data_IF_552555796651
#
_entry.id   IF_552555796651
#
_cell.length_a   1.000
_cell.length_b   1.000
_cell.length_c   1.000
_cell.angle_alpha   90.00
_cell.angle_beta   90.00
_cell.angle_gamma   90.00
#
_symmetry.space_group_name_H-M   'P 1'
#
loop_
_entity.id
_entity.type
_entity.pdbx_description
1 polymer ?
#
# COMPACT_ATOMS: atom_id res chain seq x y z
N UNK A 1 11.93 -13.84 0.80
CA UNK A 1 10.80 -12.90 2.13
C UNK A 1 9.81 -11.62 1.40
N UNK A 2 8.95 -11.95 2.39
CA UNK A 2 8.14 -10.20 2.25
C UNK A 2 8.60 -9.09 3.06
N UNK A 3 8.77 -8.30 2.18
CA UNK A 3 8.74 -6.69 3.02
C UNK A 3 7.68 -5.83 3.79
N UNK A 4 8.21 -5.70 4.78
CA UNK A 4 7.07 -5.12 5.71
C UNK A 4 7.30 -3.81 6.23
N UNK A 5 6.28 -2.50 5.95
CA UNK A 5 6.77 -1.61 7.32
C UNK A 5 6.00 -1.22 8.38
N UNK A 6 7.09 -0.82 9.26
CA UNK A 6 6.70 -0.47 10.86
C UNK A 6 6.44 0.90 10.66
N UNK A 7 5.57 1.15 10.99
CA UNK A 7 4.83 2.77 10.74
C UNK A 7 5.03 2.77 12.94
N UNK A 8 5.90 3.20 13.26
CA UNK A 8 6.08 3.69 15.04
C UNK A 8 5.61 4.81 15.54
N UNK A 9 5.07 4.91 16.48
CA UNK A 9 4.98 5.92 17.02
C UNK A 9 4.76 5.98 18.74
N UNK A 10 5.98 6.64 19.18
CA UNK A 10 5.96 6.36 20.54
C UNK A 10 5.22 7.10 21.65
N UNK A 11 5.09 5.88 22.75
CA UNK A 11 4.34 6.61 23.79
C UNK A 11 4.61 7.72 24.63
N UNK A 12 4.13 8.28 25.65
CA UNK A 12 4.85 9.20 26.38
C UNK A 12 5.89 9.55 27.23
N UNK A 13 6.19 7.99 27.41
CA UNK A 13 7.35 7.17 28.36
C UNK A 13 8.22 7.01 26.96
N UNK A 14 7.63 6.38 26.20
CA UNK A 14 8.85 6.46 24.63
C UNK A 14 9.09 7.44 25.07
N UNK A 15 8.92 8.38 24.73
CA UNK A 15 9.58 9.82 24.37
C UNK A 15 10.14 10.24 25.10
N UNK A 16 9.96 10.31 26.36
CA UNK A 16 10.66 10.76 27.67
C UNK A 16 11.86 9.61 27.36
N UNK A 17 11.97 8.65 27.31
CA UNK A 17 12.91 7.43 27.14
C UNK A 17 13.92 7.62 26.09
N UNK A 18 13.60 7.79 24.73
CA UNK A 18 14.08 8.04 23.76
C UNK A 18 14.49 9.62 23.90
N UNK A 19 14.31 10.82 25.19
CA UNK A 19 14.91 11.83 24.91
C UNK A 19 16.27 11.67 25.84
N UNK A 20 16.04 11.51 26.62
CA UNK A 20 17.34 10.78 27.61
C UNK A 20 18.27 9.72 26.98
N UNK A 21 17.54 8.54 26.38
CA UNK A 21 19.09 7.86 25.13
C UNK A 21 18.35 7.86 24.04
N UNK A 22 19.12 9.19 23.10
CA UNK A 22 18.38 8.99 21.54
C UNK A 22 18.72 7.94 20.51
N UNK A 23 19.66 7.14 21.47
CA UNK A 23 19.90 5.56 20.35
C UNK A 23 19.16 4.78 21.17
N UNK A 24 19.02 5.19 21.97
CA UNK A 24 17.75 3.43 22.45
C UNK A 24 17.04 2.62 21.36
N UNK A 25 16.32 3.49 20.30
CA UNK A 25 15.49 2.43 19.37
C UNK A 25 16.28 2.05 18.51
N UNK A 26 17.44 2.45 18.49
CA UNK A 26 18.19 1.63 17.14
C UNK A 26 19.11 0.66 18.01
N UNK A 27 19.12 1.00 19.51
CA UNK A 27 19.56 -0.74 19.87
C UNK A 27 18.87 -1.36 20.27
N UNK A 28 17.50 -1.39 20.72
CA UNK A 28 16.28 -2.31 20.78
C UNK A 28 16.02 -2.90 19.47
N UNK A 29 15.97 -1.99 18.42
CA UNK A 29 15.91 -2.82 17.17
C UNK A 29 17.08 -4.01 17.03
N UNK A 30 18.68 -3.86 17.00
CA UNK A 30 19.17 -4.71 17.07
C UNK A 30 19.29 -6.06 18.30
N UNK A 31 18.74 -5.32 19.23
CA UNK A 31 18.62 -6.91 19.76
C UNK A 31 17.21 -7.41 20.27
N UNK A 32 16.30 -6.69 19.34
CA UNK A 32 15.02 -7.58 19.03
C UNK A 32 15.46 -8.49 17.72
N UNK A 33 16.29 -9.22 17.58
CA UNK A 33 16.83 -9.67 16.28
C UNK A 33 15.95 -11.24 16.39
N UNK A 34 15.32 -11.74 15.48
CA UNK A 34 14.16 -12.54 15.90
C UNK A 34 14.91 -13.70 14.03
N UNK A 35 14.49 -14.94 14.24
CA UNK A 35 14.96 -15.83 13.02
C UNK A 35 13.65 -15.38 12.09
N UNK A 36 14.17 -15.67 10.70
CA UNK A 36 12.95 -15.34 9.60
C UNK A 36 12.34 -13.99 9.67
N UNK A 37 13.42 -12.88 10.18
CA UNK A 37 13.03 -11.36 10.56
C UNK A 37 14.48 -10.90 10.42
N UNK A 38 14.59 -9.56 9.07
CA UNK A 38 15.54 -8.73 8.92
C UNK A 38 14.88 -7.56 9.14
N UNK A 39 15.39 -6.54 10.03
CA UNK A 39 15.76 -4.66 9.63
C UNK A 39 16.49 -4.40 8.61
N UNK A 40 15.89 -4.16 7.21
CA UNK A 40 16.89 -3.16 6.73
C UNK A 40 17.15 -1.96 6.69
N UNK A 41 16.82 -1.09 7.65
CA UNK A 41 16.67 0.46 7.90
C UNK A 41 15.79 1.05 8.79
N UNK A 42 15.86 1.83 9.82
CA UNK A 42 15.05 2.36 10.64
C UNK A 42 15.31 4.11 9.98
N UNK A 43 13.99 4.35 9.94
CA UNK A 43 13.95 6.07 9.63
C UNK A 43 13.22 7.13 10.64
N UNK A 44 13.82 8.57 10.97
CA UNK A 44 13.18 8.94 11.81
C UNK A 44 12.33 9.57 10.59
N UNK A 45 11.10 10.09 10.96
CA UNK A 45 10.09 10.85 10.04
C UNK A 45 9.24 12.35 10.74
N UNK A 46 9.23 13.16 9.80
CA UNK A 46 8.34 14.24 10.00
C UNK A 46 7.26 13.94 9.42
N UNK A 47 6.04 13.61 10.31
CA UNK A 47 5.13 13.07 9.80
C UNK A 47 3.56 12.45 10.69
N UNK A 48 2.79 11.63 10.85
CA UNK A 48 2.21 11.06 11.60
C UNK A 48 2.26 10.18 12.49
N UNK A 49 3.73 9.43 12.53
CA UNK A 49 4.47 9.02 12.95
C UNK A 49 5.57 9.27 13.24
N UNK A 50 6.36 8.79 14.51
CA UNK A 50 7.56 9.25 14.85
C UNK A 50 8.94 8.79 13.77
N UNK A 51 8.77 7.29 13.81
CA UNK A 51 9.73 6.52 12.85
C UNK A 51 8.54 5.85 12.29
N UNK A 52 9.84 5.11 10.81
CA UNK A 52 9.48 3.50 10.25
C UNK A 52 10.61 2.96 10.03
N UNK A 53 10.38 1.57 10.01
CA UNK A 53 11.15 0.61 10.10
C UNK A 53 10.77 -0.55 8.48
N UNK A 54 11.83 -0.67 7.65
CA UNK A 54 11.93 -1.37 6.85
C UNK A 54 12.34 -2.93 6.99
N UNK A 55 11.49 -3.78 7.23
CA UNK A 55 11.83 -5.21 7.57
C UNK A 55 11.06 -6.47 6.51
N UNK A 56 12.38 -6.90 6.36
CA UNK A 56 12.13 -8.28 5.65
C UNK A 56 11.72 -9.64 6.62
N UNK A 57 10.62 -10.22 6.22
CA UNK A 57 10.25 -11.19 6.79
C UNK A 57 9.44 -12.85 6.00
N UNK A 58 9.92 -14.27 6.81
CA UNK A 58 9.83 -14.85 6.52
C UNK A 58 8.31 -15.08 6.26
N UNK A 59 7.56 -15.48 6.78
CA UNK A 59 6.05 -15.31 6.89
C UNK A 59 5.02 -13.57 8.22
N UNK A 60 4.22 -14.23 7.98
CA UNK A 60 3.15 -13.26 8.68
C UNK A 60 3.12 -13.45 10.34
N UNK A 61 3.55 -14.31 10.64
CA UNK A 61 3.76 -14.79 12.13
C UNK A 61 5.27 -14.00 12.74
N UNK A 62 5.63 -14.23 11.89
CA UNK A 62 7.46 -14.09 12.10
C UNK A 62 7.16 -12.23 12.48
N UNK A 63 6.55 -11.77 11.83
CA UNK A 63 6.60 -10.36 11.61
C UNK A 63 5.91 -9.74 13.11
N UNK A 64 4.50 -10.71 12.66
CA UNK A 64 3.85 -9.88 13.83
C UNK A 64 4.51 -10.40 15.55
N UNK A 65 5.07 -11.53 15.88
CA UNK A 65 5.73 -11.48 16.78
C UNK A 65 7.14 -10.75 16.48
N UNK A 66 7.56 -10.56 16.18
CA UNK A 66 8.64 -8.95 16.24
C UNK A 66 7.82 -7.76 16.09
N UNK A 67 7.15 -7.29 15.92
CA UNK A 67 6.07 -6.16 15.98
C UNK A 67 5.51 -5.86 17.55
N UNK A 68 5.19 -7.35 18.06
CA UNK A 68 4.49 -6.84 19.56
C UNK A 68 6.20 -7.01 20.00
N UNK A 69 7.04 -7.64 20.31
CA UNK A 69 7.95 -7.66 21.13
C UNK A 69 8.94 -6.42 20.96
N UNK A 70 9.02 -5.73 19.66
CA UNK A 70 9.52 -4.68 19.53
C UNK A 70 8.88 -3.31 20.30
N UNK A 71 7.87 -2.97 19.47
CA UNK A 71 6.59 -2.25 20.57
C UNK A 71 6.79 -2.34 21.68
N UNK A 72 6.46 -3.22 22.84
CA UNK A 72 7.06 -3.08 24.26
C UNK A 72 8.43 -2.65 24.49
N UNK A 73 9.08 -3.29 23.96
CA UNK A 73 10.30 -2.68 24.43
C UNK A 73 10.88 -1.33 23.95
N UNK A 74 10.46 -1.07 22.75
CA UNK A 74 10.39 0.59 22.39
C UNK A 74 9.83 1.28 23.16
N UNK A 75 8.54 1.00 23.79
CA UNK A 75 7.78 2.30 24.04
C UNK A 75 6.77 2.66 23.26
N UNK A 76 6.07 1.72 22.25
CA UNK A 76 5.73 2.34 21.05
C UNK A 76 4.27 1.89 20.69
N UNK A 77 3.43 2.49 19.97
CA UNK A 77 2.27 1.76 18.88
C UNK A 77 3.36 1.57 17.78
N UNK A 78 2.72 0.60 17.78
CA UNK A 78 3.52 0.06 15.71
C UNK A 78 2.33 -0.34 15.06
N UNK A 79 2.29 0.20 14.15
CA UNK A 79 1.29 -0.49 12.60
C UNK A 79 1.80 -1.43 11.83
N UNK A 80 1.91 -2.24 11.41
CA UNK A 80 2.86 -3.55 10.20
C UNK A 80 1.65 -3.64 9.61
N UNK A 81 2.11 -2.76 8.08
CA UNK A 81 2.11 -2.54 7.05
C UNK A 81 2.99 -3.57 5.61
N UNK A 82 1.97 -4.94 5.78
CA UNK A 82 3.00 -5.70 4.29
C UNK A 82 3.04 -4.56 2.98
N UNK A 83 4.01 -4.72 2.39
CA UNK A 83 4.88 -3.98 1.13
C UNK A 83 4.64 -4.99 -0.12
N UNK A 84 4.44 -4.16 -1.29
CA UNK A 84 4.48 -4.54 -2.45
C UNK A 84 5.00 -3.64 -3.39
N UNK A 85 6.13 -3.99 -3.76
CA UNK A 85 7.39 -2.98 -4.64
C UNK A 85 6.72 -2.76 -5.52
N UNK A 86 6.39 -1.46 -5.90
CA UNK A 86 6.01 -1.45 -7.56
C UNK A 86 6.26 -1.82 -8.95
N UNK A 87 7.83 -1.89 -8.67
CA UNK A 87 7.87 -2.90 -9.98
C UNK A 87 7.62 -4.10 -9.83
N UNK A 88 6.81 -4.88 -9.09
CA UNK A 88 5.86 -5.91 -8.99
C UNK A 88 4.53 -5.79 -9.99
N UNK A 89 4.71 -4.49 -10.48
CA UNK A 89 3.32 -3.87 -11.69
C UNK A 89 3.85 -3.23 -12.75
N UNK A 90 4.82 -3.81 -13.16
CA UNK A 90 5.40 -3.06 -14.65
C UNK A 90 5.51 -4.27 -15.69
N UNK A 91 4.33 -5.30 -15.36
CA UNK A 91 4.54 -6.34 -16.50
C UNK A 91 2.57 -6.59 -16.42
N UNK A 92 1.96 -5.70 -15.83
CA UNK A 92 0.61 -5.77 -16.21
C UNK A 92 0.01 -5.75 -17.88
N UNK A 93 0.82 -6.31 -18.70
CA UNK A 93 -0.27 -6.49 -19.89
C UNK A 93 -1.71 -5.80 -20.25
N UNK A 94 -2.31 -5.06 -20.19
CA UNK A 94 -3.29 -5.06 -20.56
C UNK A 94 -3.96 -6.00 -21.19
N UNK A 95 -4.97 -7.31 -20.62
CA UNK A 95 -5.54 -7.91 -21.21
C UNK A 95 -6.45 -7.57 -22.15
N UNK A 96 -6.30 -8.03 -23.08
CA UNK A 96 -6.75 -7.49 -24.66
C UNK A 96 -8.53 -6.85 -24.21
N UNK A 97 -8.94 -5.66 -24.71
CA UNK A 97 -10.25 -5.79 -25.22
C UNK A 97 -10.60 -6.91 -26.20
N UNK A 98 -11.50 -8.04 -25.77
CA UNK A 98 -11.93 -9.11 -26.61
C UNK A 98 -12.71 -8.31 -27.43
N UNK A 99 -12.74 -7.64 -28.70
CA UNK A 99 -13.14 -6.94 -29.54
C UNK A 99 -14.24 -8.26 -30.45
N UNK A 100 -14.88 -8.77 -29.55
CA UNK A 100 -16.01 -9.92 -29.82
C UNK A 100 -17.23 -8.53 -30.22
N UNK A 101 -17.80 -8.80 -31.38
CA UNK A 101 -18.39 -8.42 -31.68
C UNK A 101 -19.38 -7.35 -31.39
N UNK A 102 -19.68 -6.24 -31.51
CA UNK A 102 -20.92 -5.02 -30.88
C UNK A 102 -20.80 -4.51 -32.40
N UNK A 103 -21.49 -4.86 -33.31
CA UNK A 103 -22.03 -4.23 -34.59
C UNK A 103 -23.07 -2.83 -34.14
N UNK A 104 -22.85 -2.06 -34.04
CA UNK A 104 -23.42 -0.51 -33.26
C UNK A 104 -24.42 -0.36 -34.23
N UNK A 105 -24.97 -1.23 -34.63
CA UNK A 105 -26.12 -0.51 -35.85
C UNK A 105 -27.48 0.55 -34.74
N UNK A 106 -26.74 1.58 -35.05
CA UNK A 106 -27.48 2.81 -34.68
C UNK A 106 -28.53 2.93 -35.86
N UNK A 107 -30.25 2.18 -35.16
CA UNK A 107 -30.87 2.37 -35.60
C UNK A 107 -31.93 3.38 -35.03
N UNK A 108 -32.25 4.61 -35.82
CA UNK A 108 -33.07 5.59 -35.15
C UNK A 108 -34.63 5.97 -35.08
N UNK A 109 -35.14 5.74 -34.15
CA UNK A 109 -36.71 5.34 -34.18
C UNK A 109 -37.16 6.71 -34.81
N UNK A 110 -38.21 6.32 -35.73
CA UNK A 110 -39.52 7.11 -36.33
C UNK A 110 -39.78 8.59 -35.94
N UNK A 111 -39.33 9.08 -37.41
CA UNK A 111 -40.46 10.22 -38.26
C UNK A 111 -41.39 9.42 -38.74
N UNK A 112 -42.33 9.37 -38.13
CA UNK A 112 -44.22 9.43 -39.14
C UNK A 112 -44.65 10.69 -38.91
N UNK A 113 -44.56 10.79 -41.03
CA UNK A 113 -45.54 11.60 -40.94
C UNK A 113 -45.75 13.00 -41.25
N UNK A 114 -45.10 13.29 -42.39
CA UNK A 114 -46.29 14.52 -43.01
C UNK A 114 -45.79 14.29 -44.17
N UNK A 115 -47.09 13.69 -45.02
CA UNK A 115 -47.94 14.07 -46.15
C UNK A 115 -48.17 15.61 -46.24
N UNK A 116 -47.40 16.01 -47.74
CA UNK A 116 -48.08 16.17 -48.59
C UNK A 116 -47.01 16.90 -50.08
N UNK A 117 -48.19 16.41 -51.16
CA UNK A 117 -47.02 16.25 -52.48
C UNK A 117 -47.22 17.39 -53.32
N UNK A 118 -46.25 17.99 -53.71
CA UNK A 118 -46.29 18.91 -55.36
C UNK A 118 -45.18 18.24 -55.95
N UNK A 119 -45.21 18.44 -57.27
CA UNK A 119 -45.59 18.58 -58.92
C UNK A 119 -43.79 18.92 -58.91
N UNK A 120 -43.52 18.01 -59.69
CA UNK A 120 -42.86 17.71 -61.25
C UNK A 120 -41.47 18.42 -61.62
N UNK A 121 -40.86 17.93 -62.51
CA UNK A 121 -39.43 18.23 -62.65
C UNK A 121 -39.35 18.90 -64.08
N UNK A 122 -37.88 19.95 -64.00
CA UNK A 122 -37.44 19.77 -64.92
C UNK A 122 -36.09 20.18 -64.56
#
# INVERSE_FOLDING_TARGET
MATYFLLITLTPEGRAASFEDPSRLLRIERETEKPGVECLGLYGVLGRYDFISMVEADDNDAIAQFSLEYGVRAGAHIETMPAVPISRFEHHEPRGLDTGDAEMVLGLPGVSGLDDPDGAPA
#
